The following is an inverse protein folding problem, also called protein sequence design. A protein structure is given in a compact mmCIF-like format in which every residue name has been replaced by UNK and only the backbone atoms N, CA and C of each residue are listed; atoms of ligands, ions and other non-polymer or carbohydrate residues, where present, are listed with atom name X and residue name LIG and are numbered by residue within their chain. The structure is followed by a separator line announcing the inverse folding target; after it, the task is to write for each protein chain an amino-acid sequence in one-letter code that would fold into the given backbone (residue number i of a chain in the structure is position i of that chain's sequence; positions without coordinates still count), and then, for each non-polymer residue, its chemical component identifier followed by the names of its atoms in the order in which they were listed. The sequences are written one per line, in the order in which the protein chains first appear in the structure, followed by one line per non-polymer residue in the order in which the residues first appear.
data_IF_943432221338
#
_entry.id   IF_943432221338
#
_cell.length_a   1.000
_cell.length_b   1.000
_cell.length_c   1.000
_cell.angle_alpha   90.00
_cell.angle_beta   90.00
_cell.angle_gamma   90.00
#
_symmetry.space_group_name_H-M   'P 1'
#
loop_
_entity.id
_entity.type
_entity.pdbx_description
1 polymer ?
#
# COMPACT_ATOMS: atom_id res chain seq x y z
N UNK A 1 3.89 3.67 10.32
CA UNK A 1 3.90 3.44 8.90
C UNK A 1 2.55 3.07 8.09
N UNK A 2 1.56 3.00 8.87
CA UNK A 2 0.19 3.31 8.52
C UNK A 2 -0.62 4.61 8.03
N UNK A 3 0.41 5.83 8.57
CA UNK A 3 -0.09 7.39 8.08
C UNK A 3 0.56 7.31 6.82
N UNK A 4 1.25 6.97 6.25
CA UNK A 4 1.61 6.89 5.22
C UNK A 4 1.03 5.76 4.17
N UNK A 5 0.41 4.84 4.17
CA UNK A 5 -0.39 4.24 4.07
C UNK A 5 -1.90 5.11 3.35
N UNK A 6 -2.68 5.10 4.88
CA UNK A 6 -3.86 6.00 5.04
C UNK A 6 -3.47 7.03 3.95
N UNK A 7 -2.45 8.04 3.72
CA UNK A 7 -2.04 9.56 2.79
C UNK A 7 -1.95 8.79 1.36
N UNK A 8 -2.30 7.46 0.49
CA UNK A 8 -1.82 7.49 -0.25
C UNK A 8 -3.41 7.11 -0.78
N UNK A 9 -3.67 7.63 -1.95
CA UNK A 9 -4.89 7.27 -3.12
C UNK A 9 -4.92 5.93 -3.24
N UNK A 10 -6.53 5.63 -4.00
CA UNK A 10 -6.30 4.39 -4.21
C UNK A 10 -5.63 3.65 -5.50
N UNK A 11 -4.69 4.79 -6.46
CA UNK A 11 -3.95 4.58 -7.79
C UNK A 11 -2.72 4.22 -7.56
N UNK A 12 -2.76 5.35 -6.29
CA UNK A 12 -0.92 5.27 -5.54
C UNK A 12 -0.85 4.11 -4.56
N UNK A 13 -1.75 3.17 -4.26
CA UNK A 13 -1.82 2.09 -3.15
C UNK A 13 -1.76 1.22 -4.62
N UNK A 14 -2.08 1.33 -5.55
CA UNK A 14 -2.44 0.16 -6.48
C UNK A 14 -1.07 0.50 -7.43
N UNK A 15 -0.08 1.57 -7.52
CA UNK A 15 1.06 1.93 -8.33
C UNK A 15 2.25 1.02 -7.43
N UNK A 16 2.49 1.40 -6.13
CA UNK A 16 2.23 0.81 -5.18
C UNK A 16 3.28 -0.54 -5.14
N UNK A 17 1.55 -0.94 -5.01
CA UNK A 17 2.03 -2.17 -5.19
C UNK A 17 2.31 -3.02 -6.23
N UNK A 18 2.10 -2.95 -7.20
CA UNK A 18 2.57 -3.14 -9.07
C UNK A 18 4.11 -3.24 -8.75
N UNK A 19 4.84 -2.14 -8.33
CA UNK A 19 6.04 -1.67 -8.21
C UNK A 19 6.59 -2.32 -7.13
N UNK A 20 6.28 -2.89 -6.35
CA UNK A 20 6.96 -3.83 -5.33
C UNK A 20 6.09 -5.49 -5.84
N UNK A 21 5.46 -6.39 -7.10
CA UNK A 21 4.62 -6.83 -7.23
C UNK A 21 4.62 -7.54 -6.02
N UNK A 22 3.19 -7.06 -5.27
CA UNK A 22 2.35 -7.47 -4.47
C UNK A 22 1.05 -6.77 -4.24
N UNK A 23 0.50 -7.20 -4.06
CA UNK A 23 -1.07 -6.58 -3.67
C UNK A 23 -1.42 -5.81 -2.87
N UNK A 24 -2.24 -4.57 -2.83
CA UNK A 24 -2.59 -3.73 -1.67
C UNK A 24 -2.97 -3.65 -0.51
N UNK A 25 -3.74 -5.13 -0.55
CA UNK A 25 -4.04 -5.55 0.33
C UNK A 25 -3.32 -6.31 1.50
N UNK A 26 -2.13 -6.81 0.97
CA UNK A 26 -0.97 -7.56 1.38
C UNK A 26 -0.18 -5.94 1.90
N UNK A 27 0.38 -5.30 1.19
CA UNK A 27 1.01 -4.04 1.73
C UNK A 27 0.24 -2.62 2.39
N UNK A 28 -1.25 -3.33 2.71
CA UNK A 28 -2.27 -2.85 3.59
C UNK A 28 -1.74 -3.48 5.13
N UNK A 29 -1.65 -4.87 5.47
CA UNK A 29 -1.07 -5.52 6.43
C UNK A 29 0.43 -4.91 6.60
N UNK A 30 1.16 -5.12 6.69
CA UNK A 30 2.32 -4.44 6.17
C UNK A 30 2.52 -3.28 6.88
N UNK A 31 2.09 -2.33 6.41
CA UNK A 31 1.79 -0.84 6.63
C UNK A 31 0.86 -0.93 8.16
N UNK A 32 -0.15 -1.67 8.63
CA UNK A 32 -0.52 -1.66 9.64
C UNK A 32 -0.04 -2.74 10.41
N UNK A 33 1.00 -3.83 10.44
CA UNK A 33 1.64 -4.18 11.40
C UNK A 33 2.39 -3.40 12.59
#
# INVERSE_FOLDING_TARGET
MKAYWDSLTKEQQGELAGKVGSTPGYLRLVFNG
#
